data_IF_522269975076
#
_entry.id   IF_522269975076
#
_cell.length_a   1.000
_cell.length_b   1.000
_cell.length_c   1.000
_cell.angle_alpha   90.00
_cell.angle_beta   90.00
_cell.angle_gamma   90.00
#
_symmetry.space_group_name_H-M   'P 1'
#
loop_
_entity.id
_entity.type
_entity.pdbx_description
1 polymer ?
#
# COMPACT_ATOMS: atom_id res chain seq x y z
N UNK A 1 -2.18 -17.46 -6.68
CA UNK A 1 -3.41 -17.22 -6.75
C UNK A 1 -3.38 -15.92 -8.12
N UNK A 2 -4.49 -16.08 -9.15
CA UNK A 2 -4.59 -14.54 -9.76
C UNK A 2 -5.98 -13.70 -9.21
N UNK A 3 -5.64 -12.53 -10.13
CA UNK A 3 -6.24 -11.28 -9.79
C UNK A 3 -7.88 -11.79 -10.19
N UNK A 4 -8.25 -12.45 -10.86
CA UNK A 4 -9.31 -13.25 -11.83
C UNK A 4 -10.10 -13.68 -10.47
N UNK A 5 -9.71 -14.50 -9.53
CA UNK A 5 -9.70 -15.40 -8.61
C UNK A 5 -10.17 -14.79 -7.06
N UNK A 6 -9.36 -13.47 -6.85
CA UNK A 6 -9.62 -12.55 -5.62
C UNK A 6 -10.94 -11.97 -6.12
N UNK A 7 -10.95 -11.90 -7.13
CA UNK A 7 -12.16 -11.10 -7.58
C UNK A 7 -13.50 -11.57 -7.48
N UNK A 8 -13.48 -13.11 -7.72
CA UNK A 8 -14.36 -13.99 -7.49
C UNK A 8 -14.92 -14.71 -6.52
N UNK A 9 -13.93 -14.71 -5.62
CA UNK A 9 -14.04 -14.77 -4.27
C UNK A 9 -14.41 -13.89 -3.31
N UNK A 10 -14.53 -12.68 -3.66
CA UNK A 10 -15.34 -11.77 -2.28
C UNK A 10 -16.45 -11.79 -2.39
N UNK A 11 -16.90 -11.67 -1.46
CA UNK A 11 -18.96 -12.07 -0.92
C UNK A 11 -19.64 -10.88 -1.42
N UNK A 12 -20.69 -11.37 -1.92
CA UNK A 12 -21.39 -10.48 -2.72
C UNK A 12 -21.79 -9.01 -1.70
N UNK A 13 -21.63 -9.07 -0.27
CA UNK A 13 -21.87 -8.02 0.85
C UNK A 13 -20.42 -6.68 0.24
N UNK A 14 -19.54 -7.50 -0.20
CA UNK A 14 -18.25 -6.39 -0.75
C UNK A 14 -18.19 -6.57 -2.08
N UNK A 15 -19.44 -6.34 -3.36
CA UNK A 15 -18.79 -6.29 -4.46
C UNK A 15 -18.75 -4.56 -4.64
N UNK A 16 -18.85 -3.62 -3.64
CA UNK A 16 -17.93 -2.63 -4.01
C UNK A 16 -16.41 -2.20 -4.06
N UNK A 17 -15.97 -3.39 -3.54
CA UNK A 17 -14.49 -3.66 -3.24
C UNK A 17 -13.90 -4.17 -4.68
N UNK A 18 -14.89 -5.16 -4.96
CA UNK A 18 -14.75 -6.10 -6.64
C UNK A 18 -14.25 -4.81 -7.42
N UNK A 19 -15.43 -3.99 -8.03
CA UNK A 19 -15.06 -2.86 -8.93
C UNK A 19 -14.25 -2.28 -8.29
N UNK A 20 -14.14 -1.23 -7.63
CA UNK A 20 -12.82 -0.91 -6.99
C UNK A 20 -11.58 -1.20 -7.28
N UNK A 21 -11.42 -2.39 -7.04
CA UNK A 21 -10.16 -2.93 -7.24
C UNK A 21 -9.87 -3.08 -9.38
N UNK A 22 -11.16 -3.41 -9.72
CA UNK A 22 -10.51 -3.11 -11.49
C UNK A 22 -10.18 -2.08 -11.45
N UNK A 23 -11.20 -0.67 -11.20
CA UNK A 23 -11.03 0.50 -11.37
C UNK A 23 -9.54 0.75 -11.49
N UNK A 24 -9.08 0.70 -9.88
CA UNK A 24 -7.59 1.42 -9.27
C UNK A 24 -6.51 0.79 -9.99
N UNK A 25 -6.71 -0.61 -10.65
CA UNK A 25 -5.88 -1.20 -11.05
C UNK A 25 -5.32 -0.64 -12.57
N UNK A 26 -6.22 0.12 -13.23
CA UNK A 26 -5.91 0.32 -14.59
C UNK A 26 -5.63 2.69 -14.10
N UNK A 27 -4.90 2.87 -15.46
CA UNK A 27 -5.16 4.63 -15.97
C UNK A 27 -5.78 5.17 -15.62
N UNK A 28 -7.21 4.88 -16.15
CA UNK A 28 -8.58 5.58 -15.93
C UNK A 28 -9.05 5.52 -14.57
N UNK A 29 -8.96 4.45 -13.85
CA UNK A 29 -9.28 4.74 -12.41
C UNK A 29 -8.13 5.37 -11.31
N UNK A 30 -6.93 5.44 -12.10
CA UNK A 30 -5.61 6.10 -10.84
C UNK A 30 -5.37 6.82 -11.70
N UNK A 31 -6.20 8.22 -12.45
CA UNK A 31 -5.25 9.56 -13.18
C UNK A 31 -4.22 10.29 -12.47
N UNK A 32 -3.11 10.02 -13.18
CA UNK A 32 -1.93 11.07 -13.07
C UNK A 32 -0.83 10.21 -12.36
N UNK A 33 -0.90 8.87 -12.70
CA UNK A 33 -0.06 7.56 -12.85
C UNK A 33 -0.19 7.05 -13.84
N UNK A 34 1.33 6.16 -14.06
CA UNK A 34 1.07 5.15 -15.11
C UNK A 34 0.84 3.90 -14.70
N UNK A 35 0.71 3.01 -15.92
CA UNK A 35 0.24 1.81 -15.38
C UNK A 35 1.70 1.20 -14.86
N UNK A 36 3.03 1.38 -14.80
CA UNK A 36 4.10 1.17 -13.85
C UNK A 36 3.61 1.38 -12.39
N UNK A 37 3.81 2.65 -12.07
CA UNK A 37 3.17 2.80 -10.97
C UNK A 37 2.01 2.46 -10.34
N UNK A 38 0.90 2.86 -10.89
CA UNK A 38 0.13 1.67 -10.49
C UNK A 38 0.12 0.27 -9.74
N UNK A 39 1.34 -0.25 -10.67
CA UNK A 39 1.89 -2.08 -10.41
C UNK A 39 2.24 -1.68 -9.01
N UNK A 40 3.17 -1.09 -9.01
CA UNK A 40 4.62 -0.57 -8.03
C UNK A 40 3.62 -0.02 -6.61
N UNK A 41 2.54 0.61 -6.92
CA UNK A 41 1.69 1.04 -5.18
C UNK A 41 1.04 -0.13 -5.11
N UNK A 42 0.33 -0.82 -6.18
CA UNK A 42 -0.69 -1.99 -5.53
C UNK A 42 0.52 -3.35 -4.68
N UNK A 43 1.76 -3.25 -5.75
CA UNK A 43 2.50 -4.26 -4.74
C UNK A 43 2.50 -3.80 -3.19
N UNK A 44 2.87 -2.66 -3.16
CA UNK A 44 3.57 -2.05 -1.88
C UNK A 44 2.70 -2.41 -0.99
N UNK A 45 1.36 -2.38 -1.78
CA UNK A 45 0.17 -1.85 -0.47
C UNK A 45 -0.49 -3.27 0.00
N UNK A 46 -0.01 -4.41 -1.16
CA UNK A 46 -0.49 -5.74 -0.87
C UNK A 46 0.02 -6.29 0.00
N UNK A 47 1.74 -5.73 0.04
CA UNK A 47 2.46 -6.64 1.35
C UNK A 47 2.45 -5.72 2.51
N UNK A 48 1.99 -4.73 2.81
CA UNK A 48 1.40 -3.82 3.55
C UNK A 48 0.42 -4.60 4.25
N UNK A 49 -0.54 -4.81 3.44
CA UNK A 49 -1.54 -5.64 3.70
C UNK A 49 -1.72 -7.13 4.39
N UNK A 50 -0.81 -7.44 4.33
CA UNK A 50 -0.46 -8.89 4.94
C UNK A 50 -1.20 -10.34 4.80
N UNK A 51 -2.00 -9.89 3.34
CA UNK A 51 -2.54 -11.15 3.25
C UNK A 51 -2.05 -12.06 1.99
N UNK A 52 -1.49 -13.16 2.04
CA UNK A 52 -0.71 -13.83 1.27
C UNK A 52 -1.39 -14.25 -0.33
N UNK A 53 -2.55 -14.63 0.03
CA UNK A 53 -3.05 -14.85 -1.63
C UNK A 53 -3.04 -13.30 -2.83
N UNK A 54 -3.88 -12.40 -1.96
CA UNK A 54 -3.41 -11.07 -2.52
C UNK A 54 -2.50 -10.44 -2.83
N UNK A 55 -1.40 -10.97 -2.03
CA UNK A 55 0.13 -10.18 -2.37
C UNK A 55 0.73 -11.31 -3.30
N UNK A 56 0.41 -12.41 -3.40
CA UNK A 56 0.92 -13.29 -4.66
C UNK A 56 0.04 -12.86 -6.12
N UNK A 57 -1.05 -12.45 -6.08
CA UNK A 57 -1.75 -11.92 -7.39
C UNK A 57 -1.50 -10.74 -7.79
N UNK A 58 -1.08 -9.63 -6.59
CA UNK A 58 -0.54 -8.35 -6.94
C UNK A 58 0.37 -8.72 -7.99
N UNK A 59 1.49 -9.28 -7.11
CA UNK A 59 3.27 -9.35 -7.57
C UNK A 59 3.13 -10.09 -9.26
N UNK A 60 2.17 -11.36 -9.21
CA UNK A 60 2.00 -11.21 -10.85
C UNK A 60 1.34 -10.18 -11.80
N UNK A 61 0.41 -10.20 -11.28
CA UNK A 61 -0.08 -8.75 -12.04
C UNK A 61 1.04 -7.49 -12.38
N UNK A 62 2.17 -6.92 -11.01
CA UNK A 62 2.91 -5.88 -11.21
C UNK A 62 4.39 -6.68 -12.13
N UNK A 63 4.74 -8.03 -12.07
CA UNK A 63 5.11 -8.44 -12.62
C UNK A 63 5.10 -8.80 -14.44
N UNK A 64 3.64 -7.98 -14.69
CA UNK A 64 3.68 -7.78 -16.14
C UNK A 64 3.85 -6.22 -16.69
N UNK A 65 4.40 -5.61 -15.80
CA UNK A 65 4.04 -3.79 -16.00
C UNK A 65 5.10 -3.38 -15.56
N UNK A 66 6.39 -3.93 -14.82
CA UNK A 66 7.93 -3.81 -14.18
C UNK A 66 8.81 -4.49 -14.37
N UNK A 67 10.00 -4.04 -13.83
CA UNK A 67 11.03 -4.81 -14.60
C UNK A 67 11.46 -5.39 -12.48
N UNK A 68 12.40 -6.27 -12.70
CA UNK A 68 13.17 -6.70 -11.03
C UNK A 68 12.90 -5.90 -10.30
N UNK A 69 14.16 -5.00 -10.96
CA UNK A 69 14.34 -3.73 -10.23
C UNK A 69 13.50 -2.88 -9.49
N UNK A 70 12.70 -2.65 -10.19
CA UNK A 70 11.36 -1.58 -9.99
C UNK A 70 10.18 -2.57 -8.57
N UNK A 71 10.31 -3.85 -9.21
CA UNK A 71 9.34 -4.24 -8.44
C UNK A 71 10.10 -4.54 -7.10
N UNK A 72 11.70 -4.55 -6.87
CA UNK A 72 12.49 -4.59 -5.50
C UNK A 72 12.02 -3.23 -4.74
N UNK A 73 12.03 -2.61 -5.60
CA UNK A 73 12.05 -0.89 -4.90
C UNK A 73 10.75 -0.90 -4.38
N UNK A 74 9.53 -1.07 -5.27
CA UNK A 74 8.30 -1.57 -4.22
C UNK A 74 8.24 -2.48 -2.64
N UNK A 75 9.10 -3.52 -2.81
CA UNK A 75 9.64 -4.24 -1.88
C UNK A 75 10.20 -3.56 -0.56
N UNK A 76 11.09 -2.55 -1.07
CA UNK A 76 12.10 -1.83 -0.19
C UNK A 76 10.98 -1.12 0.61
N UNK A 77 9.90 -0.10 -0.39
CA UNK A 77 9.29 0.71 0.00
C UNK A 77 8.52 -0.21 1.58
N UNK A 78 7.59 -0.89 1.06
CA UNK A 78 7.00 -1.75 2.12
C UNK A 78 7.51 -1.98 3.23
N UNK A 79 8.61 -2.88 3.06
CA UNK A 79 9.93 -3.03 4.28
C UNK A 79 10.25 -2.04 4.83
N UNK A 80 10.67 -1.01 4.39
CA UNK A 80 11.52 -0.09 5.41
C UNK A 80 10.21 1.36 6.20
N UNK A 81 9.06 1.03 5.14
CA UNK A 81 7.84 1.54 5.53
C UNK A 81 7.52 1.19 7.05
N UNK A 82 7.10 -0.42 6.87
CA UNK A 82 6.64 -1.33 8.19
C UNK A 82 7.78 -0.96 9.28
N UNK A 83 9.00 -0.48 9.10
CA UNK A 83 9.43 -0.41 10.37
C UNK A 83 9.97 1.27 10.72
N UNK A 84 9.67 2.66 9.73
CA UNK A 84 9.66 3.49 10.15
C UNK A 84 8.67 4.25 10.07
N UNK A 85 7.45 3.65 10.29
CA UNK A 85 6.16 4.26 10.02
C UNK A 85 5.64 3.76 11.66
N UNK A 86 6.08 2.77 11.83
CA UNK A 86 6.37 2.51 13.25
C UNK A 86 6.62 3.45 14.35
N UNK A 87 8.53 3.68 14.09
CA UNK A 87 8.97 4.62 15.04
C UNK A 87 8.67 6.00 14.91
N UNK A 88 8.18 6.48 13.36
CA UNK A 88 8.11 8.27 13.74
C UNK A 88 6.54 8.55 13.53
N UNK A 89 5.68 7.27 13.96
CA UNK A 89 4.27 7.68 14.01
C UNK A 89 4.92 7.33 15.96
N UNK A 90 5.48 6.61 16.60
CA UNK A 90 5.52 6.82 17.91
C UNK A 90 5.94 8.68 18.20
N UNK A 91 7.03 8.77 17.55
CA UNK A 91 7.61 10.40 18.08
C UNK A 91 6.38 11.29 17.74
N UNK A 92 5.46 11.19 16.53
CA UNK A 92 4.33 12.49 16.64
C UNK A 92 2.89 11.76 17.76
N UNK A 93 3.48 10.50 18.04
CA UNK A 93 2.37 11.05 18.86
C UNK A 93 2.45 10.54 20.71
N UNK A 94 3.75 10.81 20.88
CA UNK A 94 4.21 10.18 22.52
C UNK A 94 4.00 11.83 23.49
N UNK A 95 4.11 12.86 22.53
CA UNK A 95 3.48 13.82 22.95
C UNK A 95 5.21 14.53 24.28
N UNK A 96 5.98 14.07 23.89
CA UNK A 96 7.62 14.42 24.41
C UNK A 96 8.69 14.64 23.71
N UNK A 97 8.80 15.44 23.67
CA UNK A 97 10.03 16.23 22.50
C UNK A 97 11.58 15.66 22.81
N UNK A 98 11.56 14.98 24.11
CA UNK A 98 12.65 14.72 24.20
C UNK A 98 13.35 13.47 23.50
N UNK A 99 12.00 12.45 23.02
CA UNK A 99 12.40 11.35 21.89
C UNK A 99 12.77 11.94 20.74
N UNK A 100 12.56 13.30 19.93
CA UNK A 100 12.94 13.29 19.15
C UNK A 100 14.54 14.07 19.20
N UNK A 101 15.03 14.33 20.18
CA UNK A 101 16.40 14.18 20.28
C UNK A 101 17.16 13.17 20.17
N UNK A 102 16.80 12.28 20.85
CA UNK A 102 17.58 11.03 20.56
C UNK A 102 18.02 10.32 19.15
N UNK A 103 18.88 10.22 19.40
CA UNK A 103 19.68 9.69 17.80
C UNK A 103 18.23 7.60 17.63
N UNK A 104 18.08 7.93 16.53
CA UNK A 104 17.14 6.92 16.29
C UNK A 104 17.83 5.65 16.37
N UNK A 105 19.04 5.37 15.62
CA UNK A 105 19.41 3.89 15.44
C UNK A 105 19.17 3.24 14.56
N UNK A 106 18.20 3.41 13.63
CA UNK A 106 17.61 2.70 12.53
C UNK A 106 18.70 3.18 11.78
N UNK A 107 18.68 1.94 10.63
CA UNK A 107 19.43 2.23 9.01
C UNK A 107 18.36 2.46 8.14
N UNK A 108 18.50 2.91 7.25
CA UNK A 108 17.38 3.87 6.73
C UNK A 108 18.38 4.00 4.86
N UNK A 109 19.91 3.11 4.63
CA UNK A 109 20.36 3.53 3.73
C UNK A 109 19.79 3.83 2.30
N UNK A 110 18.54 2.81 2.35
CA UNK A 110 17.74 2.34 0.78
C UNK A 110 16.59 3.41 1.01
N UNK A 111 16.44 4.65 1.73
CA UNK A 111 15.77 5.73 1.84
C UNK A 111 16.13 6.62 0.41
N UNK A 112 17.79 6.81 0.49
CA UNK A 112 18.37 7.22 -0.35
C UNK A 112 18.58 6.95 -1.82
N UNK A 113 19.34 5.37 -1.78
CA UNK A 113 19.05 4.54 -3.02
C UNK A 113 18.20 3.51 -2.87
N UNK A 114 17.07 3.50 -2.93
CA UNK A 114 16.20 2.20 -3.01
C UNK A 114 16.20 1.25 -3.89
N UNK A 115 17.49 1.68 -5.35
CA UNK A 115 17.29 1.07 -6.41
C UNK A 115 16.34 0.47 -7.22
N UNK A 116 15.66 1.93 -7.30
CA UNK A 116 14.61 2.42 -8.37
C UNK A 116 14.55 3.48 -8.59
N UNK A 117 13.79 3.96 -9.30
CA UNK A 117 13.53 5.77 -9.89
C UNK A 117 12.57 6.18 -8.22
N UNK A 118 12.94 7.42 -7.92
CA UNK A 118 13.13 7.82 -6.51
C UNK A 118 11.45 8.43 -6.38
N UNK A 119 10.67 8.46 -7.29
CA UNK A 119 9.30 9.04 -7.34
C UNK A 119 8.18 7.68 -7.27
N UNK A 120 8.53 6.56 -8.14
CA UNK A 120 8.35 5.46 -7.96
C UNK A 120 8.19 5.03 -6.36
N UNK A 121 9.27 4.76 -5.79
CA UNK A 121 9.24 4.66 -3.94
C UNK A 121 8.72 5.42 -3.29
N UNK A 122 8.37 6.41 -3.90
CA UNK A 122 8.05 7.79 -2.72
C UNK A 122 6.47 7.48 -2.99
N UNK A 123 6.24 7.45 -4.35
CA UNK A 123 4.86 6.90 -4.15
C UNK A 123 4.06 5.40 -3.62
N UNK A 124 5.01 4.13 -3.75
CA UNK A 124 4.72 3.32 -2.63
C UNK A 124 4.82 3.55 -1.44
N UNK A 125 5.88 4.52 -0.62
CA UNK A 125 6.12 4.62 0.94
C UNK A 125 4.64 5.27 0.96
N UNK A 126 4.12 6.50 0.55
CA UNK A 126 2.82 6.88 0.70
C UNK A 126 1.72 6.45 0.63
N UNK A 127 1.42 5.09 -0.40
CA UNK A 127 0.56 4.67 0.15
C UNK A 127 0.85 3.79 1.17
N UNK A 128 2.06 2.67 1.18
CA UNK A 128 1.72 1.85 2.59
C UNK A 128 2.07 2.89 3.79
N UNK A 129 2.55 3.99 4.33
CA UNK A 129 2.42 4.93 5.12
C UNK A 129 0.89 5.12 5.73
N UNK A 130 -0.21 5.44 4.28
CA UNK A 130 -1.28 5.63 4.72
C UNK A 130 -1.82 4.14 5.21
N UNK A 131 -1.66 3.07 4.77
CA UNK A 131 -2.08 1.88 5.62
C UNK A 131 -1.53 1.69 7.19
N UNK A 132 -0.52 1.91 7.27
CA UNK A 132 -0.01 1.76 8.28
C UNK A 132 -0.52 2.66 9.20
N UNK A 133 -0.91 4.23 8.38
CA UNK A 133 -1.34 5.38 9.97
C UNK A 133 -0.23 6.34 9.82
N UNK A 134 0.44 6.30 9.58
CA UNK A 134 1.96 7.22 10.18
C UNK A 134 1.70 8.35 9.72
N UNK A 135 1.10 9.82 10.06
CA UNK A 135 1.07 10.61 9.62
C UNK A 135 2.35 12.09 9.23
N UNK A 136 3.50 11.22 9.91
CA UNK A 136 4.34 12.15 9.98
C UNK A 136 5.17 11.83 8.56
N UNK A 137 4.98 10.28 8.27
CA UNK A 137 5.58 9.94 6.64
C UNK A 137 4.83 10.30 5.68
N UNK A 138 3.63 10.22 5.99
CA UNK A 138 2.73 10.61 5.28
C UNK A 138 3.18 12.27 4.37
N UNK A 139 3.18 12.63 5.17
CA UNK A 139 2.96 13.92 5.36
C UNK A 139 5.33 14.40 4.03
N UNK A 140 6.04 13.46 4.95
CA UNK A 140 7.13 13.15 4.49
C UNK A 140 7.00 13.05 2.75
N UNK A 141 6.79 12.14 2.87
CA UNK A 141 6.59 11.30 1.20
C UNK A 141 5.71 12.05 0.24
N UNK A 142 4.65 12.70 0.91
CA UNK A 142 3.72 13.58 -0.12
C UNK A 142 4.26 15.23 -0.86
N UNK A 143 5.27 16.06 0.55
CA UNK A 143 6.11 16.90 0.13
C UNK A 143 7.49 16.61 -0.68
N UNK A 144 8.31 15.30 -0.89
CA UNK A 144 8.97 15.07 -1.86
C UNK A 144 8.48 14.78 -3.13
N UNK A 145 7.35 14.55 -3.15
CA UNK A 145 6.16 14.10 -4.45
C UNK A 145 6.17 15.22 -5.09
N UNK A 146 5.59 16.13 -4.33
CA UNK A 146 5.30 17.42 -5.00
C UNK A 146 6.13 18.36 -5.63
N UNK A 147 7.40 18.53 -4.47
CA UNK A 147 8.84 18.50 -5.12
C UNK A 147 9.11 18.64 -6.16
N UNK A 148 8.79 17.25 -6.72
CA UNK A 148 9.39 16.90 -7.87
C UNK A 148 8.37 16.74 -8.99
N UNK A 149 7.27 17.67 -8.78
CA UNK A 149 5.63 17.75 -9.95
C UNK A 149 5.21 17.01 -9.94
N UNK A 150 5.05 15.73 -9.33
CA UNK A 150 3.95 14.79 -9.79
C UNK A 150 2.84 15.52 -8.35
N UNK A 151 1.64 15.13 -8.96
CA UNK A 151 0.77 16.15 -9.16
C UNK A 151 -0.44 15.35 -7.80
N UNK A 152 -1.85 16.44 -7.37
CA UNK A 152 -2.01 16.09 -5.75
C UNK A 152 -3.01 15.04 -6.20
N UNK A 153 -3.26 14.64 -7.88
CA UNK A 153 -4.36 13.81 -7.95
C UNK A 153 -3.09 12.48 -8.39
N UNK A 154 -2.23 12.64 -8.64
CA UNK A 154 -1.74 11.16 -8.59
C UNK A 154 -1.55 10.42 -7.19
N UNK A 155 -1.15 11.87 -6.34
CA UNK A 155 -0.72 11.42 -4.74
C UNK A 155 -2.32 10.63 -3.97
N UNK A 156 -3.34 11.05 -4.64
CA UNK A 156 -4.59 10.72 -4.12
C UNK A 156 -4.88 9.24 -4.73
N UNK A 157 -4.50 9.30 -6.13
CA UNK A 157 -4.54 7.50 -6.92
C UNK A 157 -3.67 6.92 -5.91
N UNK A 158 -2.69 7.15 -5.91
CA UNK A 158 -1.69 6.12 -5.01
C UNK A 158 -2.16 5.85 -3.70
N UNK A 159 -3.22 7.18 -2.89
CA UNK A 159 -4.21 6.53 -1.58
C UNK A 159 -5.63 5.92 -1.57
N UNK A 160 -5.97 5.82 -3.23
CA UNK A 160 -6.79 5.05 -2.93
C UNK A 160 -6.89 3.69 -3.85
N UNK A 161 -5.65 3.60 -4.51
CA UNK A 161 -5.05 2.13 -4.72
C UNK A 161 -4.94 0.85 -3.31
N UNK A 162 -4.35 2.52 -2.06
CA UNK A 162 -3.84 1.30 -0.78
C UNK A 162 -5.00 1.35 0.19
N UNK A 163 -5.83 2.24 0.01
CA UNK A 163 -7.38 1.79 0.86
C UNK A 163 -8.14 0.69 0.01
N UNK A 164 -7.93 0.29 -1.15
CA UNK A 164 -9.16 -0.89 -1.89
C UNK A 164 -8.28 -1.81 -1.57
N UNK A 165 -6.72 -2.06 -2.20
CA UNK A 165 -6.22 -2.98 -2.21
C UNK A 165 -6.36 -3.66 -0.88
N UNK A 166 -5.76 -2.83 0.58
CA UNK A 166 -6.30 -2.79 2.02
C UNK A 166 -7.30 -3.87 2.66
N UNK A 167 -8.47 -3.00 2.20
CA UNK A 167 -10.08 -3.54 1.89
C UNK A 167 -9.93 -4.90 1.23
N UNK A 168 -10.00 -5.24 -0.14
CA UNK A 168 -10.09 -6.36 -0.51
C UNK A 168 -8.98 -7.58 0.30
N UNK A 169 -7.82 -7.72 1.17
CA UNK A 169 -7.24 -8.18 1.82
C UNK A 169 -8.24 -8.34 2.91
N UNK A 170 -8.57 -7.22 3.74
CA UNK A 170 -9.21 -7.57 4.81
C UNK A 170 -10.79 -8.59 5.05
N UNK A 171 -11.09 -8.12 3.57
CA UNK A 171 -12.19 -8.36 3.44
C UNK A 171 -12.63 -10.34 2.84
N UNK A 172 -11.64 -10.80 2.08
CA UNK A 172 -11.16 -12.08 1.82
C UNK A 172 -11.00 -12.77 2.77
N UNK A 173 -9.34 -12.04 4.04
CA UNK A 173 -9.02 -12.96 4.64
C UNK A 173 -10.39 -13.30 6.29
N UNK A 174 -11.10 -12.23 6.26
CA UNK A 174 -12.29 -12.35 7.32
C UNK A 174 -13.51 -12.77 7.03
N UNK A 175 -13.31 -12.86 5.77
CA UNK A 175 -14.61 -13.77 5.04
C UNK A 175 -14.24 -15.41 4.84
N UNK A 176 -13.47 -15.59 4.99
CA UNK A 176 -12.59 -17.02 5.53
C UNK A 176 -12.82 -17.78 6.85
N UNK A 177 -12.65 -16.47 7.72
CA UNK A 177 -12.56 -16.63 9.27
C UNK A 177 -14.06 -16.99 9.50
N UNK A 178 -14.81 -15.78 8.96
CA UNK A 178 -16.30 -16.07 9.75
C UNK A 178 -17.10 -16.76 8.98
N UNK A 179 -17.14 -17.06 7.89
CA UNK A 179 -17.81 -18.24 7.20
C UNK A 179 -18.09 -19.14 7.90
N UNK A 180 -17.54 -19.51 8.64
CA UNK A 180 -17.45 -21.01 9.42
C UNK A 180 -18.60 -20.89 10.71
N UNK A 181 -18.95 -19.66 11.06
CA UNK A 181 -19.62 -19.25 12.05
C UNK A 181 -21.28 -19.35 11.81
N UNK A 182 -22.07 -20.25 11.81
CA UNK A 182 -23.52 -20.35 11.65
C UNK A 182 -24.05 -19.02 12.44
N UNK A 183 -25.05 -18.42 11.09
CA UNK A 183 -26.00 -17.49 11.79
C UNK A 183 -26.88 -17.80 13.03
N UNK A 184 -27.12 -17.42 13.77
CA UNK A 184 -27.87 -17.24 15.20
C UNK A 184 -29.60 -17.60 14.82
N UNK A 185 -29.51 -18.70 15.04
CA UNK A 185 -31.41 -18.81 14.14
C UNK A 185 -32.39 -17.99 15.24
N UNK A 186 -32.41 -16.66 14.75
CA UNK A 186 -33.79 -15.94 15.92
C UNK A 186 -34.56 -16.86 16.62
N UNK A 187 -34.42 -16.83 17.63
CA UNK A 187 -35.97 -17.80 18.25
C UNK A 187 -37.61 -16.84 18.04
#
# INVERSE_FOLDING_TARGET
MTLEHIKSSLPDYAKDLRLNLESVLGEGGAPGLSQKQIALVALASAIAARHLPLTEAIAQFAARHASAAELDGARTAAALMGMTNIYYRFLHLVENDEYGTLRAGLRMNAMANPGCDKLDFDLASVAVSAINGCGSCVASHERALRKHGVSAQAVQSAARIAAVVHAVAVAQEQHAASAGVPAVQAA
#
